data_IF_645060181356
#
_entry.id   IF_645060181356
#
_cell.length_a   1.000
_cell.length_b   1.000
_cell.length_c   1.000
_cell.angle_alpha   90.00
_cell.angle_beta   90.00
_cell.angle_gamma   90.00
#
_symmetry.space_group_name_H-M   'P 1'
#
loop_
_entity.id
_entity.type
_entity.pdbx_description
1 polymer ?
#
# COMPACT_ATOMS: atom_id res chain seq x y z
N UNK A 1 11.19 19.02 -0.98
CA UNK A 1 10.92 18.39 0.61
C UNK A 1 12.00 18.12 1.81
N UNK A 2 11.86 17.83 2.81
CA UNK A 2 12.79 17.06 3.80
C UNK A 2 13.05 16.12 3.74
N UNK A 3 12.72 15.28 2.91
CA UNK A 3 12.65 14.05 2.05
C UNK A 3 13.58 13.92 1.12
N UNK A 4 14.01 14.78 0.62
CA UNK A 4 14.86 14.73 -0.70
C UNK A 4 16.28 14.02 -0.70
N UNK A 5 17.08 14.18 0.27
CA UNK A 5 18.13 13.51 0.51
C UNK A 5 18.26 12.37 0.74
N UNK A 6 17.19 11.45 1.47
CA UNK A 6 16.79 10.43 1.62
C UNK A 6 16.46 9.62 0.23
N UNK A 7 16.00 9.90 -0.78
CA UNK A 7 15.15 9.82 -2.11
C UNK A 7 16.51 9.69 -3.04
N UNK A 8 17.60 10.85 -2.99
CA UNK A 8 18.48 10.79 -3.67
C UNK A 8 19.75 9.39 -3.02
N UNK A 9 19.72 9.36 -1.68
CA UNK A 9 21.08 8.64 -1.57
C UNK A 9 20.70 6.92 -1.45
N UNK A 10 19.38 6.75 -1.31
CA UNK A 10 19.15 5.56 -1.41
C UNK A 10 19.12 4.80 -3.01
N UNK A 11 19.58 3.56 -2.65
CA UNK A 11 20.31 3.10 -3.95
C UNK A 11 18.94 2.44 -4.47
N UNK A 12 17.24 2.14 -4.28
CA UNK A 12 16.52 2.19 -4.59
C UNK A 12 15.28 3.12 -4.01
N UNK A 13 14.38 3.59 -4.66
CA UNK A 13 12.90 4.02 -4.52
C UNK A 13 12.29 3.31 -4.89
N UNK A 14 11.00 2.89 -3.50
CA UNK A 14 9.77 1.98 -4.16
C UNK A 14 8.49 3.06 -4.10
N UNK A 15 8.01 3.18 -5.19
CA UNK A 15 6.64 4.22 -5.35
C UNK A 15 5.41 2.88 -5.33
N UNK A 16 4.65 2.92 -4.12
CA UNK A 16 3.48 2.69 -4.03
C UNK A 16 2.41 3.01 -4.56
N UNK A 17 1.79 2.37 -5.47
CA UNK A 17 0.18 2.99 -6.04
C UNK A 17 -1.24 2.06 -5.58
N UNK A 18 -2.19 2.55 -5.74
CA UNK A 18 -3.34 1.91 -5.86
C UNK A 18 -4.17 2.06 -6.66
N UNK A 19 -4.82 1.40 -7.25
CA UNK A 19 -5.86 1.26 -8.80
C UNK A 19 -7.18 1.15 -8.27
N UNK A 20 -7.40 2.67 -8.24
CA UNK A 20 -8.73 3.25 -8.38
C UNK A 20 -10.23 3.01 -8.72
N UNK A 21 -9.68 1.75 -9.71
CA UNK A 21 -10.91 1.02 -10.56
C UNK A 21 -10.72 -0.58 -9.61
N UNK A 22 -11.24 -0.23 -8.55
CA UNK A 22 -11.41 -1.34 -8.16
C UNK A 22 -12.67 -2.32 -7.95
N UNK A 23 -13.91 -2.22 -8.99
CA UNK A 23 -14.82 -3.25 -9.68
C UNK A 23 -13.92 -3.83 -10.76
N UNK A 24 -13.12 -3.14 -11.59
CA UNK A 24 -12.00 -4.09 -12.21
C UNK A 24 -11.13 -5.02 -11.78
N UNK A 25 -10.36 -4.52 -10.82
CA UNK A 25 -10.07 -5.35 -9.78
C UNK A 25 -10.20 -6.03 -9.15
N UNK A 26 -11.40 -6.80 -8.48
CA UNK A 26 -12.23 -7.29 -8.34
C UNK A 26 -12.45 -8.35 -9.12
N UNK A 27 -12.74 -8.25 -10.27
CA UNK A 27 -12.86 -9.01 -11.48
C UNK A 27 -11.70 -9.58 -11.89
N UNK A 28 -10.15 -8.81 -12.01
CA UNK A 28 -8.78 -9.45 -11.96
C UNK A 28 -8.47 -10.64 -11.14
N UNK A 29 -8.99 -10.25 -9.99
CA UNK A 29 -8.69 -11.24 -8.50
C UNK A 29 -9.69 -12.57 -8.83
N UNK A 30 -10.78 -12.45 -9.16
CA UNK A 30 -11.68 -13.66 -9.14
C UNK A 30 -10.85 -14.15 -10.00
N UNK A 31 -10.58 -13.88 -11.31
CA UNK A 31 -9.97 -14.77 -12.73
C UNK A 31 -8.62 -15.47 -11.89
N UNK A 32 -8.02 -15.06 -10.85
CA UNK A 32 -6.57 -15.30 -10.58
C UNK A 32 -7.29 -16.52 -9.70
N UNK A 33 -7.76 -16.06 -8.87
CA UNK A 33 -8.44 -17.38 -7.53
C UNK A 33 -9.14 -18.38 -8.95
N UNK A 34 -9.79 -18.10 -9.68
CA UNK A 34 -10.75 -19.52 -10.08
C UNK A 34 -9.53 -20.89 -10.28
N UNK A 35 -8.35 -20.28 -10.05
CA UNK A 35 -7.19 -21.33 -10.68
C UNK A 35 -7.17 -22.05 -9.13
N UNK A 36 -7.91 -21.27 -8.17
CA UNK A 36 -7.17 -22.25 -6.62
C UNK A 36 -8.24 -22.77 -6.20
N UNK A 37 -9.38 -23.41 -6.84
CA UNK A 37 -10.33 -24.50 -6.15
C UNK A 37 -11.69 -23.35 -5.23
N UNK A 38 -11.66 -22.35 -6.35
CA UNK A 38 -13.23 -21.64 -5.51
C UNK A 38 -14.29 -22.16 -5.52
N UNK A 39 -15.09 -22.52 -4.78
CA UNK A 39 -16.82 -23.02 -5.13
C UNK A 39 -17.07 -21.74 -6.23
N UNK A 40 -18.13 -22.23 -7.22
CA UNK A 40 -19.04 -21.56 -7.80
C UNK A 40 -19.94 -20.45 -7.05
N UNK A 41 -20.45 -20.30 -5.64
CA UNK A 41 -20.39 -19.27 -4.87
C UNK A 41 -19.65 -18.07 -4.64
N UNK A 42 -17.71 -18.55 -4.00
CA UNK A 42 -17.00 -17.51 -4.21
C UNK A 42 -16.81 -16.84 -5.61
N UNK A 43 -16.93 -17.27 -6.36
CA UNK A 43 -16.26 -17.10 -7.80
C UNK A 43 -17.62 -16.14 -8.40
N UNK A 44 -18.64 -16.07 -8.28
CA UNK A 44 -20.11 -15.55 -8.12
C UNK A 44 -19.45 -13.84 -7.73
N UNK A 45 -19.44 -14.69 -6.16
CA UNK A 45 -19.50 -13.39 -4.77
C UNK A 45 -17.74 -12.46 -5.44
N UNK A 46 -16.85 -12.94 -5.97
CA UNK A 46 -15.70 -11.92 -6.49
C UNK A 46 -16.04 -11.48 -7.70
N UNK A 47 -16.88 -12.01 -8.80
CA UNK A 47 -17.29 -11.58 -10.18
C UNK A 47 -18.39 -11.05 -10.28
N UNK A 48 -19.17 -10.53 -9.52
CA UNK A 48 -20.69 -9.92 -9.35
C UNK A 48 -21.00 -9.01 -8.24
N UNK A 49 -20.97 -9.59 -6.89
CA UNK A 49 -21.33 -8.86 -5.52
C UNK A 49 -20.02 -8.01 -5.53
N UNK A 50 -19.07 -8.49 -5.22
CA UNK A 50 -17.80 -7.59 -4.82
C UNK A 50 -17.59 -6.05 -5.81
N UNK A 51 -17.55 -6.57 -7.02
CA UNK A 51 -17.88 -4.80 -7.81
C UNK A 51 -18.95 -3.86 -7.51
N UNK A 52 -20.37 -4.98 -7.38
CA UNK A 52 -21.44 -4.27 -7.67
C UNK A 52 -21.06 -3.03 -6.23
N UNK A 53 -20.37 -3.92 -4.91
CA UNK A 53 -20.31 -3.36 -3.92
C UNK A 53 -19.32 -2.04 -3.83
N UNK A 54 -18.18 -2.73 -4.60
CA UNK A 54 -17.51 -0.95 -4.70
C UNK A 54 -17.55 -0.01 -5.47
N UNK A 55 -19.11 -0.61 -6.52
CA UNK A 55 -19.97 0.49 -7.18
C UNK A 55 -20.52 1.73 -6.88
N UNK A 56 -21.19 0.86 -5.12
CA UNK A 56 -21.36 2.28 -3.91
C UNK A 56 -20.91 3.21 -3.83
N UNK A 57 -19.70 2.95 -3.34
CA UNK A 57 -18.57 3.36 -2.57
C UNK A 57 -18.64 4.61 -2.93
N UNK A 58 -18.83 6.07 -1.98
CA UNK A 58 -18.43 7.32 -2.18
C UNK A 58 -16.99 7.65 -2.73
N UNK A 59 -16.54 8.36 -3.00
CA UNK A 59 -14.80 8.86 -3.14
C UNK A 59 -14.50 9.03 -1.79
N UNK A 60 -14.83 9.36 -0.58
CA UNK A 60 -14.19 9.19 0.81
C UNK A 60 -13.55 7.42 1.16
N UNK A 61 -15.35 6.82 0.74
CA UNK A 61 -15.36 5.09 1.08
C UNK A 61 -13.71 4.62 0.87
N UNK A 62 -13.71 5.11 -0.91
CA UNK A 62 -12.54 4.47 -1.89
C UNK A 62 -11.35 4.89 -1.69
N UNK A 63 -11.22 6.37 -1.01
CA UNK A 63 -10.10 6.76 -0.55
C UNK A 63 -9.27 5.85 0.94
N UNK A 64 -10.64 5.61 1.65
CA UNK A 64 -10.29 5.12 2.63
C UNK A 64 -9.91 3.74 3.03
N UNK A 65 -10.84 2.93 2.41
CA UNK A 65 -10.24 1.62 1.30
C UNK A 65 -8.88 1.59 0.74
N UNK A 66 -8.93 2.19 0.17
CA UNK A 66 -7.53 2.33 -0.65
C UNK A 66 -6.01 2.33 -0.05
N UNK A 67 -6.42 3.08 0.83
CA UNK A 67 -5.59 3.50 1.63
C UNK A 67 -4.96 2.69 3.36
N UNK A 68 -5.82 2.33 3.38
CA UNK A 68 -5.77 0.99 4.60
C UNK A 68 -5.41 -0.31 3.46
N UNK A 69 -5.44 -0.92 2.62
CA UNK A 69 -4.74 -1.51 1.74
C UNK A 69 -3.27 -1.51 1.41
N UNK A 70 -3.32 -0.26 1.25
CA UNK A 70 -1.67 0.57 1.23
C UNK A 70 -1.01 0.57 2.18
N UNK A 71 -1.66 0.51 3.82
CA UNK A 71 -0.67 0.60 5.00
C UNK A 71 -0.43 -0.69 5.15
N UNK A 72 -1.39 -1.88 4.81
CA UNK A 72 -1.00 -3.18 5.13
C UNK A 72 -0.39 -3.81 4.37
N UNK A 73 0.10 -3.52 2.96
CA UNK A 73 1.34 -3.98 1.92
C UNK A 73 2.72 -3.23 2.44
N UNK A 74 2.59 -2.25 2.90
CA UNK A 74 3.84 -1.11 2.62
C UNK A 74 4.16 -1.73 4.20
N UNK A 75 3.36 -2.18 5.33
CA UNK A 75 3.68 -2.88 6.58
C UNK A 75 4.68 -4.49 6.20
N UNK A 76 3.89 -4.75 5.76
CA UNK A 76 4.42 -6.17 5.28
C UNK A 76 5.37 -6.73 4.43
N UNK A 77 5.45 -5.25 3.42
CA UNK A 77 7.12 -5.44 2.87
C UNK A 77 8.00 -4.82 3.67
N UNK A 78 7.60 -3.94 4.41
CA UNK A 78 8.89 -3.42 5.29
C UNK A 78 9.39 -4.58 6.20
N UNK A 79 8.41 -5.69 6.90
CA UNK A 79 8.44 -5.98 7.66
C UNK A 79 9.69 -7.12 6.90
N UNK A 80 9.42 -7.88 5.39
CA UNK A 80 10.50 -9.16 4.77
C UNK A 80 11.71 -7.73 4.33
N UNK A 81 11.43 -6.36 4.01
CA UNK A 81 12.43 -6.12 3.79
C UNK A 81 13.88 -6.22 5.07
N UNK A 82 13.13 -5.91 6.75
CA UNK A 82 14.20 -5.94 8.20
C UNK A 82 14.48 -7.17 7.91
N UNK A 83 13.64 -8.69 7.73
CA UNK A 83 13.77 -9.75 8.06
C UNK A 83 14.95 -10.29 6.81
N UNK A 84 15.16 -9.75 5.78
CA UNK A 84 16.45 -9.95 4.86
C UNK A 84 17.77 -9.29 5.16
N UNK A 85 17.39 -8.19 6.44
CA UNK A 85 18.64 -7.38 6.56
C UNK A 85 18.68 -6.27 5.93
N UNK A 86 17.58 -5.78 5.46
CA UNK A 86 17.63 -4.69 4.18
C UNK A 86 16.85 -3.48 5.26
N UNK A 87 17.58 -2.09 4.99
CA UNK A 87 16.72 -0.78 5.78
C UNK A 87 15.94 -0.46 4.76
N UNK A 88 14.97 -0.16 5.34
CA UNK A 88 13.62 1.21 4.47
C UNK A 88 13.08 2.04 5.25
N UNK A 89 12.54 2.61 4.62
CA UNK A 89 12.05 3.82 5.19
C UNK A 89 10.68 4.90 4.55
N UNK A 90 9.72 4.76 5.32
CA UNK A 90 8.30 5.46 4.73
C UNK A 90 8.55 6.45 4.43
N UNK A 91 7.98 7.02 3.42
CA UNK A 91 8.26 8.48 3.04
C UNK A 91 6.04 9.20 2.80
N UNK A 92 5.76 9.76 3.51
CA UNK A 92 4.79 10.45 3.43
C UNK A 92 4.53 11.66 2.86
N UNK A 93 5.50 12.40 3.06
CA UNK A 93 5.40 13.53 2.35
C UNK A 93 6.34 13.98 1.98
N UNK A 94 5.24 13.97 0.46
CA UNK A 94 5.87 14.16 -1.28
C UNK A 94 4.50 14.63 -2.02
N UNK A 95 5.13 15.77 -2.81
CA UNK A 95 4.14 15.87 -3.40
C UNK A 95 3.72 15.16 -4.27
N UNK A 96 2.21 14.12 -3.90
CA UNK A 96 1.60 13.43 -4.97
C UNK A 96 0.68 13.52 -6.23
N UNK A 97 0.70 14.86 -6.45
CA UNK A 97 0.14 15.61 -7.57
C UNK A 97 1.30 15.66 -8.89
N UNK A 98 2.24 14.81 -8.27
CA UNK A 98 3.11 15.25 -9.43
C UNK A 98 3.92 13.86 -9.86
N UNK A 99 3.94 13.03 -9.16
CA UNK A 99 4.34 11.92 -9.13
C UNK A 99 3.84 10.92 -10.34
N UNK A 100 2.87 10.77 -10.43
CA UNK A 100 2.21 10.04 -12.06
C UNK A 100 2.65 10.42 -13.27
N UNK A 101 2.63 11.87 -13.54
CA UNK A 101 3.79 12.64 -14.58
C UNK A 101 4.91 12.35 -14.48
N UNK A 102 5.89 12.81 -13.28
CA UNK A 102 6.98 12.31 -13.42
C UNK A 102 7.73 10.37 -13.87
N UNK A 103 6.68 9.62 -13.27
CA UNK A 103 7.20 8.11 -13.39
C UNK A 103 6.36 7.90 -14.52
N UNK A 104 5.53 8.82 -15.24
CA UNK A 104 4.95 8.53 -16.77
C UNK A 104 3.91 7.35 -16.12
N UNK A 105 3.25 7.09 -15.19
CA UNK A 105 2.27 6.40 -14.64
C UNK A 105 0.94 7.00 -14.95
N UNK A 106 -0.26 5.81 -15.56
CA UNK A 106 -1.79 6.15 -15.69
C UNK A 106 -2.31 6.84 -13.99
N UNK A 107 -3.27 8.15 -14.39
CA UNK A 107 -3.73 8.96 -13.33
C UNK A 107 -4.85 7.70 -12.75
N UNK A 108 -4.87 6.67 -13.52
CA UNK A 108 -5.62 5.39 -12.55
C UNK A 108 -5.04 5.27 -11.37
N UNK A 109 -4.10 4.86 -10.93
CA UNK A 109 -2.85 4.99 -9.96
C UNK A 109 -2.37 5.86 -9.07
N UNK A 110 -3.50 5.93 -8.07
CA UNK A 110 -3.22 7.08 -6.85
C UNK A 110 -1.86 6.43 -6.15
N UNK A 111 -1.01 7.05 -6.35
CA UNK A 111 0.30 7.66 -5.24
C UNK A 111 0.08 7.49 -3.55
N UNK A 112 0.15 6.27 -2.78
CA UNK A 112 0.17 6.41 -1.44
C UNK A 112 1.37 6.85 -0.73
N UNK A 113 2.28 6.41 -1.20
CA UNK A 113 3.93 6.30 -0.50
C UNK A 113 4.77 5.50 -1.26
N UNK A 114 6.23 6.35 -0.44
CA UNK A 114 7.39 6.11 -0.96
C UNK A 114 8.09 5.44 -0.14
N UNK A 115 8.50 4.42 -0.53
CA UNK A 115 9.75 3.35 0.68
C UNK A 115 10.75 3.70 0.12
N UNK A 116 12.03 4.11 0.77
CA UNK A 116 13.45 3.90 0.35
C UNK A 116 14.33 2.96 1.19
N UNK A 117 14.84 2.24 0.25
CA UNK A 117 15.43 1.01 0.47
C UNK A 117 17.24 0.51 0.01
N UNK A 118 17.47 -0.06 1.28
CA UNK A 118 19.21 0.22 0.95
C UNK A 118 19.70 -0.80 2.37
N UNK A 119 20.92 -1.39 1.98
CA UNK A 119 21.83 -1.50 2.83
C UNK A 119 22.16 0.00 3.88
N UNK A 120 22.22 -0.18 5.51
CA UNK A 120 23.25 0.38 5.61
C UNK A 120 23.89 0.14 7.18
N UNK A 121 24.96 0.59 7.08
CA UNK A 121 25.83 0.22 8.34
C UNK A 121 25.27 1.43 10.14
N UNK A 122 24.33 2.35 9.58
CA UNK A 122 24.15 3.15 10.65
C UNK A 122 23.15 2.27 11.24
N UNK A 123 23.62 2.32 12.99
CA UNK A 123 22.63 2.27 13.64
C UNK A 123 21.38 2.99 14.08
N UNK A 124 20.08 2.37 13.79
CA UNK A 124 19.25 2.91 13.66
C UNK A 124 18.64 3.68 14.93
N UNK A 125 17.91 4.87 15.31
CA UNK A 125 17.57 5.07 16.85
C UNK A 125 16.13 4.11 17.06
N UNK A 126 16.33 3.91 18.11
CA UNK A 126 14.75 3.47 18.25
C UNK A 126 13.95 4.59 18.14
N UNK A 127 12.44 3.78 17.43
CA UNK A 127 11.58 4.65 17.21
C UNK A 127 10.65 4.83 18.34
N UNK A 128 10.18 5.92 19.03
CA UNK A 128 9.39 6.19 19.65
C UNK A 128 8.24 5.65 19.90
N UNK A 129 7.12 5.15 20.65
CA UNK A 129 6.23 4.10 20.68
C UNK A 129 5.27 4.51 22.07
N UNK A 130 4.12 4.82 21.90
CA UNK A 130 3.47 4.72 23.11
C UNK A 130 3.29 3.80 23.96
N UNK A 131 3.39 3.17 24.80
CA UNK A 131 2.86 2.35 25.84
C UNK A 131 1.72 1.54 25.75
N UNK A 132 1.58 0.31 25.30
CA UNK A 132 0.49 -0.48 25.56
C UNK A 132 -0.57 -0.46 25.58
N UNK A 133 -0.33 0.02 27.16
CA UNK A 133 -1.88 0.56 27.96
C UNK A 133 -2.09 1.21 27.69
N UNK A 134 -1.45 2.77 27.48
CA UNK A 134 -2.19 3.77 26.34
C UNK A 134 -2.95 3.27 24.95
N UNK A 135 -2.99 2.13 23.99
CA UNK A 135 -3.31 1.90 22.84
C UNK A 135 -4.27 0.85 22.89
N UNK A 136 -4.31 0.29 24.06
CA UNK A 136 -5.03 -0.88 24.39
C UNK A 136 -5.98 -0.95 25.54
N UNK A 137 -7.74 -1.04 25.49
CA UNK A 137 -8.53 -1.04 26.31
C UNK A 137 -8.78 -2.63 26.04
N UNK A 138 -8.83 -3.33 27.68
CA UNK A 138 -9.22 -4.56 27.74
C UNK A 138 -11.24 -4.15 28.27
N UNK A 139 -11.81 -5.00 27.73
CA UNK A 139 -13.13 -5.03 28.19
C UNK A 139 -13.23 -6.62 28.36
#
# INVERSE_FOLDING_TARGET
GSNQDQIKEAPVTIALFTDTDLAKRARKIARVAGVRNFSDEQLQFYMQNLPAEFARYNDQQKSDYLALNAGLVAMNLVLALTDQGIGSNIILGFDKSKVNEVLEIDERFRPELLITVGYTDEKLEPSYRLPVDEIIEKR
#
